data_IF_666543864775
#
_entry.id   IF_666543864775
#
_cell.length_a   1.000
_cell.length_b   1.000
_cell.length_c   1.000
_cell.angle_alpha   90.00
_cell.angle_beta   90.00
_cell.angle_gamma   90.00
#
_symmetry.space_group_name_H-M   'P 1'
#
loop_
_entity.id
_entity.type
_entity.pdbx_description
1 polymer ?
#
# COMPACT_ATOMS: atom_id res chain seq x y z
N UNK A 1 41.14 18.99 50.59
CA UNK A 1 42.02 20.58 50.54
C UNK A 1 42.06 20.61 48.62
N UNK A 2 41.65 21.24 48.13
CA UNK A 2 41.00 21.20 46.55
C UNK A 2 42.13 21.72 45.82
N UNK A 3 41.96 20.66 44.40
CA UNK A 3 42.89 20.84 43.08
C UNK A 3 41.06 20.83 42.13
N UNK A 4 40.87 22.02 41.74
CA UNK A 4 40.51 22.42 40.43
C UNK A 4 41.02 21.91 39.08
N UNK A 5 40.88 20.91 38.57
CA UNK A 5 41.87 21.44 36.89
C UNK A 5 40.55 21.97 36.12
N UNK A 6 40.90 22.94 35.38
CA UNK A 6 40.01 23.43 34.54
C UNK A 6 40.59 22.91 33.26
N UNK A 7 39.49 22.33 32.33
CA UNK A 7 39.73 22.07 30.75
C UNK A 7 39.40 22.89 29.83
N UNK A 8 40.35 23.66 29.53
CA UNK A 8 40.43 24.31 28.21
C UNK A 8 39.44 23.82 27.17
N UNK A 9 38.71 24.15 26.52
CA UNK A 9 37.93 23.77 25.29
C UNK A 9 38.54 24.66 24.47
N UNK A 10 39.64 24.42 23.25
CA UNK A 10 39.58 25.47 22.13
C UNK A 10 38.69 25.31 20.86
N UNK A 11 37.99 26.48 20.63
CA UNK A 11 37.31 26.70 19.40
C UNK A 11 38.13 26.13 18.29
N UNK A 12 37.77 25.03 17.34
CA UNK A 12 37.95 25.19 16.15
C UNK A 12 37.27 25.54 15.02
N UNK A 13 38.20 26.73 14.35
CA UNK A 13 37.43 27.87 12.93
C UNK A 13 37.17 26.65 12.30
N UNK A 14 36.08 27.01 12.00
CA UNK A 14 34.89 27.03 10.59
C UNK A 14 35.29 27.26 8.89
N UNK A 15 36.42 26.49 8.28
CA UNK A 15 37.22 27.43 7.25
C UNK A 15 35.82 26.98 5.93
N UNK A 16 34.61 28.02 5.61
CA UNK A 16 34.18 27.70 4.77
C UNK A 16 34.61 28.07 3.19
N UNK A 17 34.75 27.04 2.52
CA UNK A 17 35.16 27.43 1.04
C UNK A 17 34.13 26.76 0.30
N UNK A 18 32.96 27.65 -0.43
CA UNK A 18 31.77 27.26 -1.17
C UNK A 18 32.37 28.12 -2.52
N UNK A 19 32.82 27.65 -3.48
CA UNK A 19 33.16 28.37 -5.17
C UNK A 19 31.76 27.56 -5.81
N UNK A 20 31.06 28.32 -5.47
CA UNK A 20 29.50 28.08 -6.88
C UNK A 20 30.15 28.62 -8.06
N UNK A 21 30.36 27.67 -9.15
CA UNK A 21 30.44 27.87 -10.63
C UNK A 21 29.40 27.33 -11.43
N UNK A 22 28.73 28.78 -11.77
CA UNK A 22 27.92 28.39 -12.66
C UNK A 22 27.72 27.77 -14.24
N UNK A 23 27.03 26.98 -14.26
CA UNK A 23 27.46 26.80 -15.50
C UNK A 23 26.46 27.83 -16.89
N UNK A 24 26.79 27.90 -18.23
CA UNK A 24 26.52 28.64 -18.90
C UNK A 24 24.65 28.42 -19.94
N UNK A 25 24.39 29.43 -19.72
CA UNK A 25 22.78 29.61 -20.79
C UNK A 25 22.90 29.50 -22.31
N UNK A 26 22.73 27.93 -22.67
CA UNK A 26 22.41 28.15 -23.93
C UNK A 26 20.87 28.60 -24.44
N UNK A 27 21.15 29.87 -25.15
CA UNK A 27 19.89 30.20 -25.97
C UNK A 27 19.52 29.40 -27.23
N UNK A 28 17.95 28.98 -26.64
CA UNK A 28 17.39 28.50 -27.94
C UNK A 28 16.43 29.78 -29.20
N UNK A 29 17.41 29.53 -30.06
CA UNK A 29 16.72 30.11 -31.38
C UNK A 29 15.76 29.95 -31.70
N UNK A 30 14.71 30.89 -32.51
CA UNK A 30 12.97 30.62 -33.05
C UNK A 30 13.32 30.14 -34.46
N UNK A 31 12.34 29.33 -34.73
CA UNK A 31 12.19 28.52 -36.08
C UNK A 31 10.61 28.75 -36.41
N UNK A 32 10.30 29.33 -37.59
CA UNK A 32 8.79 29.65 -37.70
C UNK A 32 8.42 28.80 -39.04
N UNK A 33 7.37 28.62 -38.83
CA UNK A 33 6.27 28.46 -40.40
C UNK A 33 6.28 26.94 -40.51
N UNK A 34 4.86 26.63 -40.77
CA UNK A 34 4.59 26.28 -42.60
C UNK A 34 2.69 26.00 -42.25
N UNK A 35 2.58 27.10 -42.99
CA UNK A 35 1.01 26.72 -43.21
C UNK A 35 0.78 25.79 -44.57
N UNK A 36 -0.18 24.87 -44.56
CA UNK A 36 -1.30 24.12 -45.85
C UNK A 36 -2.78 24.18 -45.11
N UNK A 37 -3.60 24.38 -45.90
CA UNK A 37 -4.18 23.96 -46.46
C UNK A 37 -5.26 23.08 -46.40
N UNK A 38 -6.46 22.37 -46.21
CA UNK A 38 -7.64 22.80 -47.18
C UNK A 38 -8.07 21.86 -47.53
N UNK A 39 -9.13 21.14 -46.88
CA UNK A 39 -9.95 20.20 -47.65
C UNK A 39 -11.30 20.43 -46.99
N UNK A 40 -11.87 20.58 -47.44
CA UNK A 40 -13.61 20.32 -47.40
C UNK A 40 -14.50 19.35 -46.80
N UNK A 41 -15.54 19.47 -46.27
CA UNK A 41 -16.22 18.39 -45.49
C UNK A 41 -16.78 17.23 -46.50
N UNK A 42 -17.04 16.50 -46.25
CA UNK A 42 -17.84 15.14 -46.51
C UNK A 42 -18.86 15.27 -45.64
N UNK A 43 -20.08 15.48 -46.53
CA UNK A 43 -21.50 15.08 -45.78
C UNK A 43 -21.82 13.62 -45.35
N UNK A 44 -22.01 12.99 -43.88
CA UNK A 44 -22.60 11.72 -44.06
C UNK A 44 -24.09 11.74 -43.32
N UNK A 45 -24.64 11.12 -44.02
CA UNK A 45 -26.25 10.98 -44.36
C UNK A 45 -26.86 10.05 -43.08
N UNK A 46 -27.76 10.68 -42.78
CA UNK A 46 -28.48 10.41 -41.52
C UNK A 46 -29.95 9.84 -42.26
N UNK A 47 -30.10 8.36 -41.86
CA UNK A 47 -31.48 7.94 -42.57
C UNK A 47 -32.84 8.24 -41.62
N UNK A 48 -33.78 8.30 -42.52
CA UNK A 48 -34.74 8.64 -42.11
C UNK A 48 -35.62 7.75 -41.11
N UNK A 49 -36.51 8.98 -40.13
CA UNK A 49 -37.33 8.82 -39.05
C UNK A 49 -38.81 8.42 -38.90
N UNK A 50 -38.53 6.83 -38.49
CA UNK A 50 -40.28 6.10 -38.46
C UNK A 50 -41.33 7.09 -38.24
N UNK A 51 -42.88 6.13 -38.60
CA UNK A 51 -43.71 7.43 -38.49
C UNK A 51 -44.41 6.71 -37.01
N UNK A 52 -45.16 7.73 -36.79
CA UNK A 52 -45.57 7.65 -35.22
C UNK A 52 -47.08 6.57 -35.79
N UNK A 53 -47.51 5.69 -35.08
CA UNK A 53 -48.96 5.26 -35.37
C UNK A 53 -49.53 5.53 -34.07
N UNK A 54 -50.81 6.25 -34.25
CA UNK A 54 -51.72 6.42 -33.23
C UNK A 54 -52.60 5.31 -32.68
N UNK A 55 -52.82 5.11 -30.78
CA UNK A 55 -53.78 4.80 -30.71
C UNK A 55 -54.95 3.46 -30.80
N UNK A 56 -55.48 3.03 -29.93
CA UNK A 56 -56.42 3.03 -29.13
C UNK A 56 -56.40 3.06 -27.74
N UNK A 57 -56.85 2.66 -26.96
CA UNK A 57 -57.70 3.06 -25.38
C UNK A 57 -58.11 1.58 -24.87
N UNK A 58 -57.59 1.09 -23.88
CA UNK A 58 -58.10 -0.02 -23.05
C UNK A 58 -58.07 -0.12 -21.85
N UNK A 59 -58.92 0.19 -21.11
CA UNK A 59 -58.58 -1.08 -19.51
C UNK A 59 -57.82 -0.60 -18.02
N UNK A 60 -58.66 0.47 -17.40
CA UNK A 60 -58.10 0.04 -15.93
C UNK A 60 -57.24 -1.28 -15.27
N UNK A 61 -56.25 -0.38 -14.67
CA UNK A 61 -55.75 -1.59 -13.79
C UNK A 61 -56.14 -1.39 -12.34
N UNK A 62 -56.14 -2.99 -11.67
CA UNK A 62 -56.93 -2.99 -10.44
C UNK A 62 -55.92 -2.74 -9.12
N UNK A 63 -56.75 -2.03 -8.28
CA UNK A 63 -55.65 -1.09 -6.97
C UNK A 63 -54.62 -2.13 -6.68
N UNK A 64 -53.58 -2.15 -6.08
CA UNK A 64 -52.76 -2.58 -5.32
C UNK A 64 -52.73 -2.83 -4.38
N UNK A 65 -53.05 -3.52 -3.31
CA UNK A 65 -52.58 -4.50 -2.33
C UNK A 65 -51.26 -3.77 -1.51
N UNK A 66 -51.33 -2.78 -0.82
CA UNK A 66 -49.99 -2.51 -0.18
C UNK A 66 -49.48 -3.74 0.31
N UNK A 67 -48.37 -3.99 -0.02
CA UNK A 67 -47.60 -4.94 0.75
C UNK A 67 -47.00 -3.89 1.98
N UNK A 68 -47.22 -4.57 3.49
CA UNK A 68 -46.94 -4.60 5.02
C UNK A 68 -45.31 -4.21 5.05
N UNK A 69 -44.52 -3.58 4.30
CA UNK A 69 -43.14 -3.55 4.57
C UNK A 69 -42.94 -3.55 5.92
N UNK A 70 -42.80 -4.19 6.38
CA UNK A 70 -42.35 -4.78 7.72
C UNK A 70 -41.16 -4.21 8.04
N UNK A 71 -40.73 -2.84 8.16
CA UNK A 71 -40.00 -2.06 8.60
C UNK A 71 -39.08 -2.51 9.53
N UNK A 72 -38.18 -3.78 9.62
CA UNK A 72 -37.98 -4.51 11.26
C UNK A 72 -36.91 -3.38 11.33
N UNK A 73 -37.29 -2.86 12.03
CA UNK A 73 -36.51 -1.70 12.84
C UNK A 73 -35.52 -2.46 13.64
N UNK A 74 -33.94 -2.59 13.01
CA UNK A 74 -33.14 -3.41 13.95
C UNK A 74 -32.79 -2.47 15.35
N UNK A 75 -33.19 -3.16 16.71
CA UNK A 75 -33.10 -2.65 17.81
C UNK A 75 -31.75 -1.74 17.99
N UNK A 76 -31.70 -0.71 18.66
CA UNK A 76 -30.56 0.31 19.05
C UNK A 76 -29.54 -0.53 19.84
N UNK A 77 -28.75 -0.43 19.08
CA UNK A 77 -27.65 -1.03 19.61
C UNK A 77 -27.14 -0.25 21.01
N UNK A 78 -27.07 -1.21 21.77
CA UNK A 78 -26.50 -0.95 23.30
C UNK A 78 -25.51 -0.48 23.19
N UNK A 79 -24.42 0.56 23.66
CA UNK A 79 -23.17 0.60 23.66
C UNK A 79 -22.87 -1.17 23.86
N UNK A 80 -21.80 -1.70 23.21
CA UNK A 80 -21.20 -2.73 23.06
C UNK A 80 -19.76 -2.38 24.69
N UNK A 81 -20.16 -2.87 25.70
CA UNK A 81 -19.01 -2.50 26.82
C UNK A 81 -17.49 -3.15 26.38
N UNK A 82 -17.77 -4.22 25.18
CA UNK A 82 -16.48 -4.95 24.87
C UNK A 82 -15.73 -4.71 23.57
N UNK A 83 -14.11 -4.36 23.43
CA UNK A 83 -13.66 -3.30 22.48
C UNK A 83 -13.98 -4.71 21.84
N UNK A 84 -13.27 -6.04 22.23
CA UNK A 84 -13.58 -7.26 21.24
C UNK A 84 -14.19 -6.98 20.02
N UNK A 85 -15.40 -7.42 20.60
CA UNK A 85 -16.77 -7.65 19.92
C UNK A 85 -16.87 -6.86 19.53
N UNK A 86 -17.11 -5.11 19.57
CA UNK A 86 -16.92 -3.90 18.71
C UNK A 86 -16.14 -3.48 17.51
N UNK A 87 -14.46 -4.57 17.80
CA UNK A 87 -13.91 -4.52 16.39
C UNK A 87 -14.18 -5.77 15.90
N UNK A 88 -14.81 -6.91 16.11
CA UNK A 88 -15.09 -8.30 15.05
C UNK A 88 -16.61 -7.78 14.86
N UNK A 89 -17.28 -6.51 15.09
CA UNK A 89 -18.57 -6.30 14.47
C UNK A 89 -18.50 -5.21 13.00
N UNK A 90 -17.55 -4.79 13.44
CA UNK A 90 -16.64 -3.82 12.28
C UNK A 90 -16.40 -4.97 11.08
N UNK A 91 -15.40 -5.84 11.39
CA UNK A 91 -14.69 -6.08 10.95
C UNK A 91 -15.82 -7.36 9.79
N UNK A 92 -16.89 -7.99 10.18
CA UNK A 92 -17.93 -8.40 9.99
C UNK A 92 -18.81 -7.76 8.66
N UNK A 93 -18.96 -6.74 9.55
CA UNK A 93 -19.84 -5.90 8.47
C UNK A 93 -19.18 -5.19 7.35
N UNK A 94 -17.40 -4.83 7.29
CA UNK A 94 -16.83 -4.89 6.25
C UNK A 94 -16.75 -5.88 5.09
N UNK A 95 -16.33 -7.22 5.64
CA UNK A 95 -16.77 -8.79 5.42
C UNK A 95 -18.40 -8.55 4.10
N UNK A 96 -19.38 -7.78 4.68
CA UNK A 96 -20.22 -7.87 4.45
C UNK A 96 -20.61 -6.67 2.92
N UNK A 97 -19.97 -5.94 3.10
CA UNK A 97 -19.50 -4.75 1.97
C UNK A 97 -20.07 -3.50 2.31
N UNK A 98 -20.63 -3.73 3.97
CA UNK A 98 -21.26 -2.23 4.69
C UNK A 98 -19.74 -1.17 4.63
N UNK A 99 -19.59 -0.10 4.25
CA UNK A 99 -18.78 1.10 3.96
C UNK A 99 -18.59 1.28 5.89
N UNK A 100 -17.41 1.63 5.84
CA UNK A 100 -17.23 1.86 6.92
C UNK A 100 -17.23 3.86 7.13
N UNK A 101 -17.28 4.34 8.01
CA UNK A 101 -17.27 6.33 8.34
C UNK A 101 -15.83 6.23 8.40
N UNK A 102 -14.74 5.65 8.51
CA UNK A 102 -13.61 5.84 9.15
C UNK A 102 -12.37 5.03 8.05
N UNK A 103 -11.44 5.02 7.81
CA UNK A 103 -10.43 4.43 7.14
C UNK A 103 -9.46 3.28 7.90
N UNK A 104 -9.63 3.88 9.22
CA UNK A 104 -8.26 3.39 9.78
C UNK A 104 -9.06 3.99 11.71
N UNK A 105 -8.97 2.82 12.28
CA UNK A 105 -9.64 2.49 13.89
C UNK A 105 -8.01 1.98 14.73
N UNK A 106 -7.79 2.92 15.92
CA UNK A 106 -7.00 2.55 17.15
C UNK A 106 -7.85 1.90 18.37
N UNK A 107 -7.62 1.12 18.48
CA UNK A 107 -8.20 0.22 19.78
C UNK A 107 -7.50 -0.44 20.86
N UNK A 108 -7.51 0.11 22.27
CA UNK A 108 -6.86 -0.26 23.34
C UNK A 108 -7.48 -1.96 22.92
N UNK A 109 -6.48 -2.98 23.38
CA UNK A 109 -7.16 -4.16 23.90
C UNK A 109 -6.03 -4.80 25.40
N UNK A 110 -6.59 -5.63 25.69
CA UNK A 110 -5.49 -6.66 26.62
C UNK A 110 -4.94 -8.00 25.75
N UNK A 111 -3.76 -8.83 26.17
CA UNK A 111 -3.12 -9.40 25.49
C UNK A 111 -4.40 -10.66 25.47
N UNK A 112 -5.19 -10.78 26.32
CA UNK A 112 -6.16 -11.53 26.33
C UNK A 112 -6.92 -11.73 25.25
N UNK A 113 -7.63 -9.91 25.03
CA UNK A 113 -8.46 -9.72 24.14
C UNK A 113 -7.81 -9.57 22.71
N UNK A 114 -6.62 -9.39 22.75
CA UNK A 114 -5.89 -9.31 21.43
C UNK A 114 -6.29 -10.77 20.90
N UNK A 115 -5.62 -11.85 21.79
CA UNK A 115 -5.82 -13.40 21.36
C UNK A 115 -6.77 -13.91 21.06
N UNK A 116 -7.97 -13.61 21.97
CA UNK A 116 -9.10 -14.09 21.35
C UNK A 116 -9.98 -13.19 20.73
N UNK A 117 -9.43 -11.94 20.02
CA UNK A 117 -10.05 -11.67 18.49
C UNK A 117 -9.13 -12.41 17.73
N UNK A 118 -8.18 -12.68 17.65
CA UNK A 118 -7.59 -13.65 16.52
C UNK A 118 -8.30 -15.01 16.45
N UNK A 119 -8.73 -15.59 17.32
CA UNK A 119 -8.85 -16.91 17.63
C UNK A 119 -10.44 -16.95 16.92
N UNK A 120 -10.91 -15.96 17.42
CA UNK A 120 -12.73 -15.99 16.83
C UNK A 120 -12.01 -15.51 15.13
N UNK A 121 -11.43 -14.89 14.39
CA UNK A 121 -11.32 -14.46 13.13
C UNK A 121 -11.08 -16.05 12.81
N UNK A 122 -9.82 -16.82 13.06
CA UNK A 122 -9.32 -17.79 12.54
C UNK A 122 -10.60 -19.14 12.81
N UNK A 123 -11.43 -19.39 13.27
CA UNK A 123 -12.17 -20.10 13.41
C UNK A 123 -13.43 -19.88 12.66
N UNK A 124 -13.66 -18.54 11.76
CA UNK A 124 -14.50 -18.36 10.83
C UNK A 124 -13.54 -18.93 9.11
N UNK A 125 -13.26 -19.43 8.85
CA UNK A 125 -12.45 -19.72 7.51
C UNK A 125 -13.14 -18.49 6.12
N UNK A 126 -14.10 -17.84 6.67
CA UNK A 126 -14.63 -16.74 5.19
C UNK A 126 -13.69 -15.50 5.98
N UNK A 127 -14.32 -15.51 7.38
CA UNK A 127 -13.89 -14.06 8.23
C UNK A 127 -12.41 -13.71 7.69
N UNK A 128 -11.43 -15.07 8.49
CA UNK A 128 -9.78 -15.11 8.67
C UNK A 128 -9.46 -14.74 6.84
N UNK A 129 -9.83 -15.06 5.76
CA UNK A 129 -9.25 -15.16 4.55
C UNK A 129 -9.68 -13.98 4.16
N UNK A 130 -11.17 -12.84 4.41
CA UNK A 130 -11.28 -11.60 4.40
C UNK A 130 -10.32 -10.87 5.26
N UNK A 131 -9.74 -11.12 6.39
CA UNK A 131 -8.95 -10.14 7.39
C UNK A 131 -7.80 -10.37 6.81
N UNK A 132 -6.99 -11.25 6.70
CA UNK A 132 -5.72 -11.47 5.79
C UNK A 132 -5.50 -10.85 5.03
N UNK A 133 -6.88 -10.88 3.84
CA UNK A 133 -6.48 -10.27 2.46
C UNK A 133 -6.74 -8.87 2.43
N UNK A 134 -8.00 -8.53 2.91
CA UNK A 134 -8.41 -6.89 2.78
C UNK A 134 -8.17 -6.14 3.65
N UNK A 135 -7.86 -6.46 4.92
CA UNK A 135 -7.84 -5.65 5.81
C UNK A 135 -6.21 -5.44 6.39
N UNK A 136 -5.57 -4.26 6.94
CA UNK A 136 -4.25 -4.28 7.39
C UNK A 136 -4.47 -4.30 8.78
N UNK A 137 -3.77 -4.43 9.31
CA UNK A 137 -3.70 -4.33 11.39
C UNK A 137 -2.42 -4.99 12.13
N UNK A 138 -2.01 -3.87 12.84
CA UNK A 138 -1.21 -4.23 13.55
C UNK A 138 -1.58 -4.22 14.94
N UNK A 139 -0.51 -4.79 15.81
CA UNK A 139 -0.49 -4.92 17.10
C UNK A 139 0.59 -4.62 17.82
N UNK A 140 0.77 -3.10 18.44
CA UNK A 140 1.53 -2.76 19.59
C UNK A 140 1.64 -2.97 20.83
N UNK A 141 2.31 -3.48 21.59
CA UNK A 141 2.34 -4.04 23.17
C UNK A 141 2.63 -3.03 23.53
N UNK A 142 2.02 -1.85 24.92
CA UNK A 142 2.58 -0.59 25.12
C UNK A 142 3.49 -1.14 26.69
N UNK A 143 2.52 -2.11 27.19
CA UNK A 143 3.91 -2.57 28.64
C UNK A 143 3.77 -1.07 29.98
N UNK A 144 2.57 -0.94 29.64
CA UNK A 144 3.04 0.45 30.87
C UNK A 144 2.19 -0.49 31.50
N UNK A 145 1.65 -0.78 31.70
CA UNK A 145 1.02 -2.03 32.45
C UNK A 145 0.93 -3.14 32.68
N UNK A 146 1.02 -4.19 34.35
CA UNK A 146 1.14 -5.16 34.35
C UNK A 146 0.09 -6.06 33.85
N UNK A 147 -0.89 -5.52 33.22
CA UNK A 147 -2.01 -6.44 32.69
C UNK A 147 -1.69 -6.65 31.27
N UNK A 148 -0.41 -6.44 30.86
CA UNK A 148 -0.01 -6.42 29.30
C UNK A 148 -1.10 -5.94 28.17
N UNK A 149 -1.35 -4.93 28.14
CA UNK A 149 -1.86 -4.11 27.05
C UNK A 149 -1.36 -3.23 26.19
N UNK A 150 -1.80 -3.27 25.19
CA UNK A 150 -1.32 -2.56 23.96
C UNK A 150 -2.46 -1.83 23.21
N UNK A 151 -2.01 -1.63 21.82
CA UNK A 151 -3.24 -0.78 20.82
C UNK A 151 -2.97 -1.46 19.54
N UNK A 152 -4.77 -2.81 19.12
CA UNK A 152 -4.73 -2.39 17.86
C UNK A 152 -5.04 -1.72 17.05
N UNK A 153 -4.45 -1.35 15.70
CA UNK A 153 -4.67 -0.46 14.95
C UNK A 153 -4.92 -1.17 13.46
N UNK A 154 -6.34 -1.13 13.18
CA UNK A 154 -7.76 -1.39 12.15
C UNK A 154 -7.09 -0.42 10.83
N UNK A 155 -6.46 -1.15 9.83
CA UNK A 155 -6.31 0.25 9.00
C UNK A 155 -6.80 -0.70 7.62
N UNK A 156 -7.89 0.46 6.97
CA UNK A 156 -8.37 -0.32 5.30
C UNK A 156 -8.11 0.46 4.39
N UNK A 157 -6.89 -0.04 4.05
CA UNK A 157 -6.34 0.55 2.04
C UNK A 157 -7.67 1.35 1.81
N UNK A 158 -7.50 2.27 1.15
CA UNK A 158 -8.11 3.04 0.00
C UNK A 158 -7.40 2.70 -1.44
N UNK A 159 -8.60 2.81 -2.23
CA UNK A 159 -7.59 2.76 -3.66
C UNK A 159 -7.29 3.73 -4.19
N UNK A 160 -6.79 4.68 -3.61
CA UNK A 160 -6.05 6.02 -3.61
C UNK A 160 -4.42 4.85 -3.02
N UNK A 161 -4.70 4.63 -2.08
CA UNK A 161 -3.60 3.91 -1.47
C UNK A 161 -2.98 3.07 -2.36
N UNK A 162 -3.94 1.75 -3.10
CA UNK A 162 -3.46 1.03 -3.78
C UNK A 162 -2.62 0.86 -4.66
N UNK A 163 -3.40 1.70 -5.13
CA UNK A 163 -2.98 2.12 -6.96
C UNK A 163 -1.34 3.12 -6.25
N UNK A 164 -1.58 4.42 -5.25
CA UNK A 164 -0.34 4.74 -5.42
C UNK A 164 0.84 3.88 -5.20
N UNK A 165 0.69 2.88 -4.41
CA UNK A 165 1.88 1.98 -3.98
C UNK A 165 2.18 0.99 -4.85
N UNK A 166 1.06 0.49 -5.68
CA UNK A 166 1.29 -0.54 -6.91
C UNK A 166 2.40 0.29 -7.90
N UNK A 167 1.82 1.71 -7.89
CA UNK A 167 2.85 2.39 -9.24
C UNK A 167 4.01 2.60 -8.75
N UNK A 168 4.24 2.97 -7.74
CA UNK A 168 5.63 2.66 -6.65
C UNK A 168 6.01 1.71 -6.68
N UNK A 169 5.76 0.62 -6.64
CA UNK A 169 6.49 -0.80 -6.87
C UNK A 169 6.83 -1.39 -8.17
N UNK A 170 5.86 -0.86 -9.25
CA UNK A 170 6.22 -1.03 -10.29
C UNK A 170 7.65 -0.03 -11.08
N UNK A 171 7.36 1.19 -10.24
CA UNK A 171 8.08 1.95 -10.90
C UNK A 171 9.80 1.85 -10.68
N UNK A 172 9.61 1.24 -8.92
CA UNK A 172 11.25 0.91 -9.15
C UNK A 172 11.60 -0.84 -9.48
N UNK A 173 10.49 -1.57 -10.01
CA UNK A 173 10.96 -2.83 -10.88
C UNK A 173 11.59 -2.25 -12.60
N UNK A 174 11.05 -1.12 -12.85
CA UNK A 174 11.54 -0.42 -13.84
C UNK A 174 12.59 0.26 -13.81
N UNK A 175 13.35 0.38 -12.42
CA UNK A 175 14.66 1.35 -12.23
C UNK A 175 15.34 -0.01 -12.34
N UNK A 176 15.24 -0.74 -11.62
CA UNK A 176 15.70 -2.34 -11.88
C UNK A 176 16.27 -3.14 -13.50
N UNK A 177 15.68 -2.73 -14.15
CA UNK A 177 15.72 -3.08 -15.63
C UNK A 177 16.94 -2.04 -15.91
N UNK A 178 16.98 -1.44 -15.37
CA UNK A 178 17.88 -0.06 -15.91
C UNK A 178 19.58 -0.19 -15.00
N UNK A 179 19.59 -1.03 -14.76
CA UNK A 179 21.11 -1.25 -13.80
C UNK A 179 21.96 -2.48 -14.91
N UNK A 180 23.17 -1.98 -14.67
CA UNK A 180 24.24 -2.82 -15.40
C UNK A 180 24.13 -4.51 -15.37
N UNK A 181 23.91 -4.75 -16.64
CA UNK A 181 23.93 -6.28 -16.93
C UNK A 181 25.12 -6.93 -16.19
N UNK A 182 26.13 -6.26 -15.51
CA UNK A 182 27.07 -7.08 -14.59
C UNK A 182 26.48 -7.42 -12.93
N UNK A 183 25.14 -6.44 -12.83
CA UNK A 183 24.39 -6.73 -10.92
C UNK A 183 22.78 -7.39 -11.30
N UNK A 184 22.69 -7.35 -12.91
CA UNK A 184 21.19 -8.47 -12.96
C UNK A 184 20.76 -9.36 -12.42
N UNK A 185 22.02 -10.45 -12.35
CA UNK A 185 21.75 -11.76 -12.08
C UNK A 185 21.48 -11.24 -10.17
N UNK A 186 22.35 -10.46 -9.50
CA UNK A 186 22.01 -10.28 -8.06
C UNK A 186 20.30 -9.28 -8.30
N UNK A 187 20.15 -8.26 -8.83
CA UNK A 187 18.57 -7.74 -9.39
C UNK A 187 17.51 -9.15 -9.59
N UNK A 188 17.89 -9.82 -10.27
CA UNK A 188 17.19 -11.23 -10.52
C UNK A 188 16.54 -12.24 -9.48
N UNK A 189 17.14 -12.06 -8.39
CA UNK A 189 16.84 -12.77 -6.95
C UNK A 189 16.01 -11.63 -6.00
N UNK A 190 15.78 -10.61 -6.46
CA UNK A 190 14.68 -9.74 -5.92
C UNK A 190 13.41 -9.50 -6.41
N UNK A 191 12.64 -10.14 -5.10
CA UNK A 191 11.10 -9.95 -5.60
C UNK A 191 10.12 -8.87 -4.80
N UNK A 192 9.13 -8.78 -5.29
CA UNK A 192 7.65 -7.78 -5.03
C UNK A 192 7.44 -9.18 -3.76
N UNK A 193 7.76 -8.66 -1.93
CA UNK A 193 6.68 -9.20 -1.36
C UNK A 193 5.26 -8.23 -0.94
N UNK A 194 4.07 -8.53 -1.48
CA UNK A 194 3.37 -7.73 -0.81
C UNK A 194 2.57 -8.44 0.50
N UNK A 195 1.92 -7.91 1.10
CA UNK A 195 1.35 -7.71 2.07
C UNK A 195 1.61 -9.51 3.04
N UNK A 196 3.02 -9.80 3.48
CA UNK A 196 3.57 -10.07 4.31
C UNK A 196 3.70 -9.29 5.62
N UNK A 197 3.19 -10.72 6.53
CA UNK A 197 3.35 -9.92 8.16
C UNK A 197 4.91 -10.15 8.64
N UNK A 198 5.25 -8.99 9.22
CA UNK A 198 6.71 -8.68 9.94
C UNK A 198 6.03 -8.80 11.47
N UNK A 199 7.23 -9.79 12.44
CA UNK A 199 6.72 -10.60 13.52
C UNK A 199 8.00 -10.06 14.19
N UNK A 200 7.67 -8.75 15.15
CA UNK A 200 8.94 -8.91 16.30
C UNK A 200 8.54 -9.09 17.40
N UNK A 201 9.81 -8.76 18.28
CA UNK A 201 9.23 -9.21 19.78
C UNK A 201 8.36 -8.36 20.17
N UNK A 202 7.66 -7.37 20.27
CA UNK A 202 6.87 -6.65 20.59
C UNK A 202 5.27 -6.99 20.16
N UNK A 203 5.31 -7.74 18.73
CA UNK A 203 4.10 -7.73 18.17
C UNK A 203 4.11 -8.35 16.80
N UNK A 204 3.19 -7.45 15.64
CA UNK A 204 2.82 -7.56 14.44
C UNK A 204 3.33 -6.61 13.43
N UNK A 205 3.88 -6.03 12.73
CA UNK A 205 3.73 -4.94 11.66
C UNK A 205 3.14 -5.37 10.52
N UNK A 206 2.53 -4.99 9.57
CA UNK A 206 1.92 -5.36 8.27
C UNK A 206 2.69 -4.28 7.42
N UNK A 207 3.45 -3.98 6.76
CA UNK A 207 4.33 -3.51 5.74
C UNK A 207 3.09 -3.38 4.31
N UNK A 208 2.26 -2.31 3.45
CA UNK A 208 1.40 -2.13 2.45
C UNK A 208 1.94 -3.05 1.57
N UNK A 209 3.32 -2.83 0.97
CA UNK A 209 4.36 -3.23 0.20
C UNK A 209 5.82 -3.70 0.47
N UNK A 210 6.75 -4.40 -0.15
CA UNK A 210 8.37 -3.68 0.03
C UNK A 210 8.71 -5.38 -0.85
N UNK A 211 10.40 -5.25 -0.71
CA UNK A 211 10.94 -5.79 -1.67
C UNK A 211 11.79 -7.48 -0.58
N UNK A 212 11.74 -8.51 -1.08
CA UNK A 212 12.56 -9.16 -0.66
C UNK A 212 13.90 -9.76 -1.36
N UNK A 213 15.05 -10.76 -0.93
CA UNK A 213 15.70 -11.24 -1.38
C UNK A 213 15.07 -12.57 -1.25
N UNK A 214 16.11 -13.25 -2.55
CA UNK A 214 16.04 -14.81 -2.60
C UNK A 214 16.32 -15.79 -1.15
N UNK A 215 15.72 -16.56 -0.39
CA UNK A 215 16.11 -17.11 1.31
C UNK A 215 16.26 -15.89 1.98
N UNK A 216 15.99 -15.20 1.65
CA UNK A 216 15.85 -13.91 3.09
C UNK A 216 14.24 -13.69 3.82
N UNK A 217 14.67 -14.53 4.82
CA UNK A 217 13.07 -14.28 5.37
C UNK A 217 11.95 -13.23 5.73
N UNK A 218 12.78 -11.76 5.66
CA UNK A 218 12.60 -10.48 5.84
C UNK A 218 12.41 -10.13 4.62
N UNK A 219 11.48 -9.01 4.43
CA UNK A 219 11.61 -7.71 3.68
C UNK A 219 12.61 -6.72 4.04
N UNK A 220 13.60 -6.18 2.79
CA UNK A 220 14.94 -5.69 2.75
C UNK A 220 14.74 -4.28 2.68
N UNK A 221 13.27 -4.18 1.80
CA UNK A 221 12.88 -2.39 1.43
C UNK A 221 11.52 -3.01 1.78
N UNK A 222 11.14 -1.46 2.53
CA UNK A 222 9.20 -1.46 3.03
C UNK A 222 9.02 -0.22 2.93
N UNK A 223 7.99 -0.49 2.10
CA UNK A 223 6.91 0.66 1.89
C UNK A 223 5.74 0.81 2.82
N UNK A 224 5.67 1.99 3.30
CA UNK A 224 4.37 2.30 4.32
C UNK A 224 3.45 3.29 3.11
N UNK A 225 2.02 3.67 3.28
CA UNK A 225 1.51 4.44 2.58
C UNK A 225 0.60 4.68 3.87
N UNK A 226 0.93 5.88 4.61
CA UNK A 226 0.09 6.58 6.06
C UNK A 226 -0.91 7.53 5.07
N UNK A 227 -2.54 7.53 6.09
CA UNK A 227 -2.73 8.25 6.08
C UNK A 227 -2.24 9.69 6.73
N UNK A 228 -2.45 10.68 6.50
CA UNK A 228 -2.22 11.98 7.07
C UNK A 228 -2.74 12.92 8.12
N UNK A 229 -3.68 12.12 8.79
CA UNK A 229 -3.94 11.76 10.33
C UNK A 229 -3.41 10.90 11.21
N UNK A 230 -2.18 10.42 10.46
CA UNK A 230 -0.93 9.43 11.31
C UNK A 230 -0.21 10.47 12.18
N UNK A 231 0.28 10.43 13.26
CA UNK A 231 1.38 11.60 13.64
C UNK A 231 2.82 11.15 13.06
N UNK A 232 3.69 12.02 12.77
CA UNK A 232 5.17 11.51 11.78
C UNK A 232 5.49 10.75 13.21
N UNK A 233 5.51 10.92 14.56
CA UNK A 233 5.82 10.44 15.35
C UNK A 233 5.55 9.04 15.48
N UNK A 234 4.33 8.71 14.74
CA UNK A 234 3.78 7.06 14.27
C UNK A 234 4.65 6.31 13.75
N UNK A 235 4.85 7.27 12.51
CA UNK A 235 5.57 6.92 11.47
C UNK A 235 7.03 6.68 11.42
N UNK A 236 7.21 7.29 12.77
CA UNK A 236 9.20 6.95 13.02
C UNK A 236 9.25 5.85 13.41
N UNK A 237 8.31 6.18 14.50
CA UNK A 237 8.06 4.71 15.64
C UNK A 237 7.63 2.94 14.58
N UNK A 238 6.92 3.25 13.42
CA UNK A 238 6.75 2.54 12.38
C UNK A 238 7.67 1.93 11.91
N UNK A 239 8.62 2.96 11.13
CA UNK A 239 10.02 2.95 10.87
C UNK A 239 10.78 2.08 11.04
N UNK A 240 11.25 2.43 12.84
CA UNK A 240 11.85 1.96 13.84
C UNK A 240 11.57 0.34 14.03
N UNK A 241 10.46 -0.22 14.09
CA UNK A 241 9.89 -1.07 14.12
C UNK A 241 9.95 -2.10 12.83
N UNK A 242 9.74 -1.78 11.87
CA UNK A 242 10.09 -2.52 10.55
C UNK A 242 11.86 -2.82 10.40
N UNK A 243 12.65 -1.58 10.76
CA UNK A 243 14.17 -1.69 11.16
C UNK A 243 14.43 -2.83 11.57
N UNK A 244 13.92 -2.75 13.14
CA UNK A 244 14.17 -4.11 14.52
C UNK A 244 13.92 -5.08 13.38
N UNK A 245 12.85 -5.06 12.77
CA UNK A 245 12.01 -6.30 12.08
C UNK A 245 13.16 -7.16 10.72
N UNK A 246 14.30 -6.71 10.87
CA UNK A 246 15.86 -6.45 10.07
C UNK A 246 15.43 -5.95 8.67
N UNK A 247 14.60 -4.85 8.13
CA UNK A 247 14.75 -4.12 7.25
C UNK A 247 15.94 -3.35 7.11
N UNK A 248 16.18 -2.91 5.95
CA UNK A 248 17.31 -2.17 5.79
C UNK A 248 17.05 -0.50 5.68
N UNK A 249 15.43 -0.61 4.81
CA UNK A 249 15.54 0.48 4.36
C UNK A 249 13.84 0.62 4.67
N UNK A 250 12.99 1.41 5.45
CA UNK A 250 11.66 1.58 5.36
C UNK A 250 11.85 3.43 4.23
N UNK A 251 10.42 3.12 3.38
CA UNK A 251 9.97 4.62 3.00
C UNK A 251 8.47 4.48 3.19
N UNK A 252 8.02 5.93 4.22
CA UNK A 252 7.05 6.24 4.64
C UNK A 252 6.35 7.25 3.60
N UNK A 253 5.11 6.97 2.99
CA UNK A 253 4.58 7.88 2.37
C UNK A 253 3.55 8.46 3.03
N UNK A 254 3.56 10.58 3.55
CA UNK A 254 2.07 10.19 3.78
C UNK A 254 1.49 11.43 2.67
N UNK A 255 0.35 10.41 2.43
CA UNK A 255 -0.69 10.77 1.26
C UNK A 255 -1.93 11.69 2.02
N UNK A 256 -2.32 12.75 1.62
CA UNK A 256 -3.42 13.55 2.32
C UNK A 256 -4.75 13.11 2.19
N UNK A 257 -5.50 12.56 2.73
CA UNK A 257 -6.78 11.92 3.06
C UNK A 257 -7.83 12.75 3.63
N UNK A 258 -8.45 13.58 2.62
CA UNK A 258 -9.65 14.38 3.06
C UNK A 258 -11.06 13.20 2.88
N UNK A 259 -11.47 13.36 4.04
CA UNK A 259 -13.07 12.75 4.75
C UNK A 259 -13.54 12.57 3.01
N UNK A 260 -14.64 11.89 2.92
CA UNK A 260 -15.44 11.59 1.79
C UNK A 260 -16.26 13.22 1.77
N UNK A 261 -16.49 13.66 3.35
CA UNK A 261 -17.01 15.46 3.14
C UNK A 261 -15.87 16.30 2.61
N UNK A 262 -14.79 16.18 2.82
CA UNK A 262 -13.68 17.20 2.38
C UNK A 262 -13.20 16.98 1.13
N UNK A 263 -13.62 15.80 0.55
CA UNK A 263 -13.33 15.35 -0.99
C UNK A 263 -14.34 16.24 -1.21
N UNK A 264 -15.40 16.35 -0.76
CA UNK A 264 -16.46 17.29 -2.02
C UNK A 264 -16.53 18.54 -1.83
N UNK A 265 -15.76 19.36 -1.33
CA UNK A 265 -15.01 20.57 -0.91
C UNK A 265 -13.99 20.97 -2.22
N UNK A 266 -14.60 21.64 -3.08
CA UNK A 266 -14.05 22.03 -4.60
C UNK A 266 -12.56 23.52 -4.11
N UNK A 267 -12.91 23.72 -2.75
CA UNK A 267 -12.27 24.94 -2.74
C UNK A 267 -11.19 24.43 -2.14
N UNK A 268 -10.84 23.21 -1.31
CA UNK A 268 -9.77 22.68 -0.59
C UNK A 268 -9.18 21.73 -1.90
N UNK A 269 -8.09 21.99 -2.44
CA UNK A 269 -7.04 21.03 -3.16
C UNK A 269 -6.43 20.12 -2.19
N UNK A 270 -6.30 19.20 -2.50
CA UNK A 270 -5.56 18.41 -2.07
C UNK A 270 -3.98 18.35 -2.08
N UNK A 271 -3.27 18.74 -1.02
CA UNK A 271 -2.17 20.02 -1.32
C UNK A 271 -0.61 19.27 -0.58
N UNK A 272 -0.88 17.90 0.40
CA UNK A 272 -0.08 17.54 1.20
C UNK A 272 0.19 16.18 1.04
N UNK A 273 1.70 15.87 -0.20
CA UNK A 273 1.63 14.34 0.20
C UNK A 273 3.62 14.75 0.47
N UNK A 274 4.26 13.56 1.07
CA UNK A 274 5.64 14.14 1.66
C UNK A 274 5.96 12.56 2.10
N UNK A 275 7.06 12.68 1.56
CA UNK A 275 7.74 11.32 2.28
C UNK A 275 9.21 11.29 3.27
N UNK A 276 8.82 9.95 3.89
CA UNK A 276 10.47 9.93 4.77
C UNK A 276 10.98 8.57 4.56
N UNK A 277 12.77 8.97 4.21
CA UNK A 277 13.49 7.94 3.89
C UNK A 277 14.33 7.55 5.55
N UNK A 278 14.08 6.27 5.69
CA UNK A 278 15.13 5.62 6.68
C UNK A 278 15.57 4.56 6.14
N UNK A 279 17.34 4.39 6.88
CA UNK A 279 17.97 3.28 6.62
C UNK A 279 18.61 2.65 7.80
N UNK A 280 19.00 1.38 7.51
CA UNK A 280 20.01 1.08 8.83
C UNK A 280 21.12 1.57 8.53
N UNK A 281 21.58 1.73 9.31
CA UNK A 281 23.37 2.12 9.32
C UNK A 281 24.04 1.29 10.79
N UNK A 282 25.28 0.99 9.96
CA UNK A 282 25.73 -0.18 10.74
C UNK A 282 27.09 0.46 11.32
N UNK A 283 27.66 0.18 13.06
CA UNK A 283 28.85 0.99 12.90
C UNK A 283 29.62 0.23 14.22
N UNK A 284 30.48 0.17 14.52
CA UNK A 284 31.31 -0.73 15.54
C UNK A 284 31.41 -0.04 16.83
N UNK A 285 31.08 -0.23 18.10
CA UNK A 285 31.29 0.08 19.65
C UNK A 285 32.34 -1.03 20.29
N UNK A 286 33.58 -0.63 20.84
CA UNK A 286 34.00 -1.81 21.54
C UNK A 286 34.30 -3.07 20.91
N UNK A 287 34.44 -2.99 19.57
CA UNK A 287 34.78 -4.48 18.95
C UNK A 287 33.38 -4.95 18.36
N UNK A 288 32.21 -4.40 18.89
CA UNK A 288 30.84 -5.45 18.44
C UNK A 288 30.27 -4.20 17.45
N UNK A 289 29.47 -5.08 16.44
CA UNK A 289 29.11 -4.31 15.46
C UNK A 289 27.56 -3.82 15.93
N UNK A 290 26.80 -3.27 15.67
CA UNK A 290 25.84 -2.69 16.27
C UNK A 290 25.15 -1.91 15.06
N UNK A 291 23.75 -2.08 14.81
CA UNK A 291 23.02 -1.40 13.87
C UNK A 291 22.17 -0.21 14.37
N UNK A 292 21.77 0.78 13.57
CA UNK A 292 21.23 1.87 14.15
C UNK A 292 19.95 2.58 12.75
N UNK A 293 18.90 3.16 13.05
CA UNK A 293 18.49 3.52 12.15
C UNK A 293 18.47 4.92 12.18
N UNK A 294 18.88 5.46 10.60
CA UNK A 294 19.43 7.20 10.15
C UNK A 294 18.08 7.53 9.22
N UNK A 295 17.48 8.83 9.72
CA UNK A 295 16.88 9.59 9.05
C UNK A 295 17.37 10.03 7.61
N UNK A 296 17.43 9.61 6.37
CA UNK A 296 18.08 9.97 5.76
C UNK A 296 17.38 11.09 4.90
N UNK A 297 15.95 11.11 4.46
CA UNK A 297 14.81 11.98 4.07
C UNK A 297 13.50 11.95 5.58
N UNK A 298 13.91 13.69 5.62
CA UNK A 298 12.52 13.81 6.53
C UNK A 298 11.49 14.47 5.91
N UNK A 299 10.25 14.28 5.93
CA UNK A 299 8.83 15.02 5.18
C UNK A 299 9.23 15.44 3.75
N UNK A 300 9.53 15.11 3.04
CA UNK A 300 10.09 15.49 1.85
C UNK A 300 8.82 15.69 1.15
N UNK A 301 8.09 17.08 0.84
CA UNK A 301 7.00 17.43 0.19
C UNK A 301 7.48 16.88 -1.40
N UNK A 302 7.06 16.14 -2.21
CA UNK A 302 7.13 15.66 -3.38
C UNK A 302 6.29 16.56 -4.44
N UNK A 303 5.45 17.39 -3.92
CA UNK A 303 4.50 17.76 -4.65
C UNK A 303 4.97 19.36 -5.21
N UNK A 304 5.55 19.86 -4.33
CA UNK A 304 5.90 21.39 -4.07
C UNK A 304 7.57 21.25 -4.57
N UNK A 305 8.00 19.91 -4.99
CA UNK A 305 9.45 20.36 -4.69
C UNK A 305 9.52 19.39 -6.50
N UNK A 306 9.44 20.02 -7.57
CA UNK A 306 9.38 18.91 -8.90
C UNK A 306 10.45 18.31 -9.46
N UNK A 307 11.86 19.20 -8.71
CA UNK A 307 13.13 18.90 -8.67
C UNK A 307 13.77 18.12 -8.49
N UNK A 308 13.11 17.96 -7.04
CA UNK A 308 13.49 16.34 -6.35
C UNK A 308 13.27 15.13 -6.87
N UNK A 309 13.40 14.26 -6.16
CA UNK A 309 13.63 12.73 -6.22
C UNK A 309 13.96 11.65 -5.37
N UNK A 310 13.31 10.74 -5.15
CA UNK A 310 13.43 9.57 -4.00
C UNK A 310 14.75 8.92 -4.85
N UNK A 311 15.44 8.60 -3.66
CA UNK A 311 16.76 8.13 -4.22
C UNK A 311 16.95 6.80 -3.37
N UNK A 312 17.03 5.68 -3.49
CA UNK A 312 17.36 4.12 -3.42
C UNK A 312 18.55 3.75 -3.89
N UNK A 313 19.37 2.99 -3.10
CA UNK A 313 20.56 2.45 -3.37
C UNK A 313 20.26 0.81 -3.88
N UNK A 314 20.77 -0.08 -5.01
CA UNK A 314 20.52 -1.37 -5.32
C UNK A 314 21.29 -2.62 -3.93
N UNK A 315 22.14 -2.01 -3.03
CA UNK A 315 22.24 -2.42 -1.87
C UNK A 315 21.34 -2.68 -0.68
N UNK A 316 20.22 -1.07 -0.88
CA UNK A 316 19.36 -1.34 -0.36
C UNK A 316 18.50 -2.52 0.16
N UNK A 317 18.41 -3.13 -1.24
CA UNK A 317 17.43 -4.41 -1.56
C UNK A 317 18.63 -5.92 -1.18
N UNK A 318 19.37 -5.53 -0.59
CA UNK A 318 20.48 -7.08 -0.65
C UNK A 318 21.01 -7.09 1.01
N UNK A 319 20.42 -8.36 1.70
CA UNK A 319 21.28 -8.81 2.87
C UNK A 319 22.62 -8.24 2.96
N UNK A 320 23.43 -8.27 4.03
CA UNK A 320 24.58 -7.49 4.48
C UNK A 320 25.74 -7.81 3.96
N UNK A 321 25.26 -9.40 4.03
CA UNK A 321 26.54 -10.21 3.22
C UNK A 321 26.11 -10.16 1.79
N UNK A 322 25.73 -10.02 1.13
CA UNK A 322 25.42 -9.73 -0.47
C UNK A 322 26.20 -7.99 -0.88
N UNK A 323 26.15 -7.35 -0.04
CA UNK A 323 26.48 -5.78 -0.42
C UNK A 323 27.81 -5.70 -0.76
N UNK A 324 28.86 -6.55 -0.33
CA UNK A 324 30.02 -6.49 -0.83
C UNK A 324 30.15 -6.71 -2.04
N UNK A 325 28.97 -7.37 -2.90
CA UNK A 325 29.15 -7.69 -4.20
C UNK A 325 28.85 -6.02 -5.16
N UNK A 326 28.35 -5.61 -4.76
CA UNK A 326 27.91 -4.32 -5.48
C UNK A 326 29.03 -3.34 -5.47
N UNK A 327 30.53 -3.30 -4.55
CA UNK A 327 31.18 -2.26 -4.21
C UNK A 327 31.33 -1.30 -5.35
N UNK A 328 31.55 -0.99 -6.88
CA UNK A 328 31.65 0.19 -7.36
C UNK A 328 30.59 0.43 -8.37
N UNK A 329 29.62 -0.35 -8.08
CA UNK A 329 28.14 -1.34 -8.94
C UNK A 329 26.88 -0.52 -8.24
N UNK A 330 27.04 -0.17 -6.78
CA UNK A 330 26.05 0.38 -5.99
C UNK A 330 24.84 1.00 -6.65
N UNK A 331 24.15 0.56 -7.78
CA UNK A 331 23.28 1.37 -8.36
C UNK A 331 22.53 2.76 -8.34
N UNK A 332 22.52 3.47 -8.10
CA UNK A 332 21.21 4.54 -7.80
C UNK A 332 20.16 4.80 -8.72
N UNK A 333 18.86 4.05 -7.84
CA UNK A 333 17.68 4.27 -8.61
C UNK A 333 16.88 5.68 -8.10
N UNK A 334 16.25 6.23 -9.17
CA UNK A 334 16.29 7.45 -9.02
C UNK A 334 14.68 7.78 -9.43
N UNK A 335 13.65 8.37 -8.37
CA UNK A 335 12.21 8.30 -9.24
C UNK A 335 12.18 9.80 -8.92
N UNK A 336 11.86 10.56 -9.83
CA UNK A 336 11.75 11.93 -9.82
C UNK A 336 10.50 12.13 -9.46
N UNK A 337 10.32 13.06 -8.55
CA UNK A 337 9.34 13.98 -7.70
C UNK A 337 8.14 14.06 -8.68
N UNK A 338 8.42 14.53 -9.94
CA UNK A 338 7.33 14.73 -10.57
C UNK A 338 6.19 13.31 -11.61
N UNK A 339 7.23 12.18 -11.33
CA UNK A 339 6.54 11.11 -11.47
C UNK A 339 5.90 10.10 -10.36
N UNK A 340 6.35 10.62 -8.99
CA UNK A 340 5.62 10.83 -7.64
C UNK A 340 4.07 11.59 -7.88
N UNK A 341 4.60 12.62 -8.42
CA UNK A 341 2.82 13.64 -8.37
C UNK A 341 2.32 12.81 -9.72
N UNK A 342 2.34 12.38 -10.52
CA UNK A 342 1.69 11.88 -11.19
C UNK A 342 0.63 10.70 -10.95
N UNK A 343 2.01 9.70 -9.79
CA UNK A 343 0.96 8.52 -9.59
C UNK A 343 0.27 8.87 -8.55
N UNK A 344 0.05 9.78 -7.46
CA UNK A 344 -0.06 10.77 -6.74
C UNK A 344 -1.86 10.85 -7.76
N UNK A 345 -1.60 11.98 -8.54
CA UNK A 345 -2.97 12.20 -9.49
C UNK A 345 -3.79 11.18 -10.12
N UNK A 346 -3.09 10.16 -10.74
CA UNK A 346 -3.54 8.88 -11.08
C UNK A 346 -4.23 8.27 -10.17
N UNK A 347 -3.92 8.57 -9.06
CA UNK A 347 -4.75 7.26 -7.66
C UNK A 347 -5.71 7.95 -7.32
N UNK A 348 -5.99 9.41 -7.32
CA UNK A 348 -6.82 9.77 -6.96
C UNK A 348 -7.68 10.38 -7.46
N UNK A 349 -7.33 10.32 -9.48
CA UNK A 349 -8.56 10.31 -10.18
C UNK A 349 -9.28 8.78 -10.22
N UNK A 350 -8.88 7.82 -9.97
CA UNK A 350 -8.99 6.76 -9.48
C UNK A 350 -10.30 6.25 -8.79
N UNK A 351 -9.83 7.09 -7.40
CA UNK A 351 -10.18 6.97 -6.12
C UNK A 351 -11.74 8.14 -5.77
N UNK A 352 -11.67 8.93 -7.07
CA UNK A 352 -12.56 9.83 -7.18
C UNK A 352 -13.99 9.44 -8.39
N UNK A 353 -13.50 8.58 -8.80
CA UNK A 353 -14.43 7.62 -10.44
C UNK A 353 -15.36 6.82 -8.88
N UNK A 354 -14.71 5.72 -8.54
CA UNK A 354 -15.42 4.86 -7.42
C UNK A 354 -16.08 5.90 -6.19
N UNK A 355 -15.65 6.55 -5.69
CA UNK A 355 -16.27 7.67 -4.77
C UNK A 355 -17.91 8.42 -5.66
N UNK A 356 -17.41 8.37 -7.26
CA UNK A 356 -18.98 9.03 -7.51
C UNK A 356 -19.70 7.86 -8.29
N UNK A 357 -19.26 6.54 -8.27
CA UNK A 357 -20.38 5.42 -8.64
C UNK A 357 -21.04 5.06 -6.77
N UNK A 358 -20.05 5.17 -5.90
CA UNK A 358 -21.15 4.92 -4.56
C UNK A 358 -22.17 5.96 -4.51
N UNK A 359 -22.02 7.10 -4.56
CA UNK A 359 -22.74 8.28 -4.91
C UNK A 359 -24.20 8.25 -5.56
N UNK A 360 -23.60 7.75 -6.47
CA UNK A 360 -24.82 6.97 -7.18
C UNK A 360 -25.85 6.08 -6.65
N UNK A 361 -27.23 6.80 -6.45
CA UNK A 361 -28.44 5.81 -6.12
C UNK A 361 -27.84 4.53 -6.73
N UNK A 362 -27.73 3.47 -6.21
CA UNK A 362 -27.81 1.96 -7.32
C UNK A 362 -29.35 2.20 -7.69
N UNK A 363 -29.47 2.39 -8.87
CA UNK A 363 -30.82 2.34 -9.73
C UNK A 363 -31.08 0.94 -9.85
N UNK A 364 -31.79 0.46 -9.01
CA UNK A 364 -32.29 -0.63 -8.70
C UNK A 364 -31.26 -1.85 -10.16
N UNK A 365 -30.67 -2.06 -10.06
CA UNK A 365 -30.47 -3.06 -11.38
C UNK A 365 -31.71 -3.86 -11.66
N UNK A 366 -32.27 -4.00 -12.75
CA UNK A 366 -33.49 -4.77 -12.98
C UNK A 366 -33.69 -6.27 -12.19
N UNK A 367 -34.21 -6.59 -11.41
CA UNK A 367 -34.43 -7.41 -10.36
C UNK A 367 -34.05 -8.68 -11.18
N UNK A 368 -32.79 -9.37 -11.44
CA UNK A 368 -32.64 -10.12 -12.14
C UNK A 368 -33.38 -11.32 -11.61
N UNK A 369 -34.87 -12.16 -12.10
CA UNK A 369 -35.16 -12.82 -11.71
C UNK A 369 -34.89 -14.26 -12.05
N UNK A 370 -34.49 -14.62 -11.37
CA UNK A 370 -34.03 -16.36 -11.27
C UNK A 370 -34.56 -16.87 -12.46
N UNK A 371 -34.10 -17.11 -13.63
CA UNK A 371 -34.81 -18.12 -14.71
C UNK A 371 -35.27 -19.21 -14.27
N UNK A 372 -36.56 -19.34 -13.83
CA UNK A 372 -37.21 -20.81 -13.50
C UNK A 372 -36.90 -21.64 -14.83
N UNK A 373 -36.34 -21.15 -15.72
CA UNK A 373 -35.96 -22.29 -16.91
C UNK A 373 -34.93 -23.36 -16.28
N UNK A 374 -34.83 -24.20 -15.59
CA UNK A 374 -34.12 -24.86 -15.25
C UNK A 374 -34.13 -25.92 -16.63
N UNK A 375 -32.69 -25.93 -16.91
CA UNK A 375 -32.53 -26.45 -18.20
C UNK A 375 -32.35 -28.42 -18.03
N UNK A 376 -33.50 -28.65 -18.91
CA UNK A 376 -33.87 -30.09 -19.28
C UNK A 376 -32.63 -31.09 -19.55
N UNK A 377 -31.56 -31.12 -18.62
CA UNK A 377 -30.80 -32.38 -18.93
C UNK A 377 -31.43 -33.36 -19.65
N UNK A 378 -31.22 -33.28 -20.71
CA UNK A 378 -31.27 -34.65 -21.65
C UNK A 378 -30.19 -35.64 -21.56
N UNK A 379 -31.07 -36.56 -20.69
CA UNK A 379 -30.23 -37.99 -20.45
C UNK A 379 -30.21 -38.44 -21.82
N UNK A 380 -29.01 -38.46 -22.89
CA UNK A 380 -28.87 -39.17 -23.45
C UNK A 380 -27.37 -39.53 -23.74
N UNK A 381 -26.23 -40.31 -23.87
CA UNK A 381 -26.70 -41.31 -23.49
C UNK A 381 -25.98 -42.33 -25.10
N UNK A 382 -24.61 -42.26 -25.00
CA UNK A 382 -23.47 -43.21 -25.70
C UNK A 382 -22.25 -42.76 -25.76
N UNK A 383 -21.44 -43.81 -25.01
CA UNK A 383 -19.94 -43.68 -25.15
C UNK A 383 -19.36 -44.46 -26.83
N UNK A 384 -18.39 -43.69 -26.80
CA UNK A 384 -16.76 -43.99 -27.75
C UNK A 384 -16.33 -43.31 -28.23
N UNK A 385 -14.50 -43.62 -28.34
CA UNK A 385 -13.60 -42.51 -28.10
C UNK A 385 -13.51 -42.51 -29.68
N UNK A 386 -12.62 -41.56 -30.11
CA UNK A 386 -11.23 -41.26 -31.18
C UNK A 386 -10.23 -39.60 -30.30
N UNK A 387 -9.53 -40.55 -30.64
CA UNK A 387 -8.44 -40.02 -30.70
C UNK A 387 -8.33 -38.91 -31.74
N UNK A 388 -7.80 -37.59 -31.48
CA UNK A 388 -6.89 -36.61 -32.43
C UNK A 388 -6.06 -35.48 -31.81
N UNK A 389 -4.70 -35.65 -31.97
CA UNK A 389 -3.80 -34.86 -32.17
C UNK A 389 -4.08 -33.08 -32.27
N UNK A 390 -3.59 -31.94 -31.55
CA UNK A 390 -2.60 -31.36 -32.16
C UNK A 390 -2.53 -29.89 -31.23
N UNK A 391 -1.63 -29.83 -31.37
CA UNK A 391 -0.70 -28.29 -31.42
C UNK A 391 -1.42 -27.65 -30.30
N UNK A 392 -0.18 -26.86 -29.42
CA UNK A 392 0.27 -25.24 -29.26
C UNK A 392 -1.32 -24.19 -28.80
N UNK A 393 -1.18 -24.23 -27.58
CA UNK A 393 -1.28 -22.96 -27.42
C UNK A 393 0.01 -22.52 -26.20
N UNK A 394 0.86 -21.79 -26.33
CA UNK A 394 1.87 -20.65 -25.36
C UNK A 394 0.56 -19.61 -24.74
N UNK A 395 0.41 -20.35 -23.53
CA UNK A 395 0.07 -19.44 -22.32
C UNK A 395 0.65 -19.03 -21.27
N UNK A 396 1.42 -17.57 -21.67
CA UNK A 396 1.80 -17.25 -20.01
C UNK A 396 0.73 -16.92 -19.31
N UNK A 397 1.13 -17.56 -18.35
CA UNK A 397 0.76 -17.73 -16.80
C UNK A 397 1.46 -16.81 -16.27
N UNK A 398 0.58 -15.47 -16.03
CA UNK A 398 1.05 -15.08 -14.66
C UNK A 398 0.95 -16.26 -13.33
N UNK A 399 2.73 -16.59 -12.86
CA UNK A 399 2.93 -17.37 -11.69
C UNK A 399 2.51 -16.17 -11.02
N UNK A 400 1.09 -15.95 -10.44
CA UNK A 400 0.95 -15.71 -9.21
C UNK A 400 1.00 -16.74 -8.05
N UNK A 401 2.43 -16.84 -7.58
CA UNK A 401 2.45 -18.38 -6.67
C UNK A 401 2.07 -17.66 -5.60
N UNK A 402 1.26 -18.43 -5.35
CA UNK A 402 0.46 -18.33 -3.51
C UNK A 402 1.56 -19.26 -2.86
N UNK A 403 2.74 -18.59 -2.65
CA UNK A 403 3.40 -18.69 -1.79
C UNK A 403 2.76 -18.72 0.05
N UNK A 404 1.72 -19.62 -0.27
CA UNK A 404 1.01 -19.30 1.22
C UNK A 404 1.24 -20.43 1.89
N UNK A 405 1.89 -20.29 3.46
CA UNK A 405 1.65 -20.97 4.27
C UNK A 405 2.73 -21.91 5.63
N UNK A 406 4.32 -21.92 4.83
CA UNK A 406 5.19 -22.94 5.35
C UNK A 406 6.01 -21.79 5.79
N UNK A 407 6.15 -20.85 6.07
CA UNK A 407 7.33 -19.83 6.73
C UNK A 407 7.72 -20.70 8.54
N UNK A 408 6.88 -21.47 8.80
CA UNK A 408 7.18 -22.07 10.29
C UNK A 408 8.48 -22.43 10.23
N UNK A 409 8.58 -23.28 9.10
CA UNK A 409 10.29 -24.55 9.10
C UNK A 409 11.16 -24.00 8.55
N UNK A 410 11.69 -22.47 8.48
CA UNK A 410 12.35 -21.61 7.79
C UNK A 410 13.35 -20.84 9.20
N UNK A 411 13.02 -20.93 10.30
CA UNK A 411 13.48 -20.13 11.40
C UNK A 411 14.36 -20.71 11.72
N UNK A 412 15.07 -21.61 11.64
CA UNK A 412 16.37 -22.39 12.07
C UNK A 412 17.08 -22.69 11.26
N UNK A 413 16.71 -22.26 10.08
CA UNK A 413 18.57 -22.80 9.21
C UNK A 413 19.16 -21.34 8.78
N UNK A 414 18.51 -20.12 9.30
CA UNK A 414 19.13 -18.44 9.13
C UNK A 414 19.54 -18.21 10.32
N UNK A 415 19.89 -18.80 11.50
CA UNK A 415 20.79 -18.20 12.67
C UNK A 415 21.97 -17.77 11.97
N UNK A 416 22.28 -16.65 11.99
CA UNK A 416 23.19 -15.49 12.53
C UNK A 416 22.86 -15.53 13.90
N UNK A 417 23.97 -15.80 14.24
CA UNK A 417 24.30 -14.90 15.81
C UNK A 417 23.62 -13.56 15.88
N UNK A 418 22.32 -13.90 16.28
CA UNK A 418 21.81 -12.52 16.69
C UNK A 418 22.62 -12.07 18.00
N UNK A 419 23.75 -11.27 17.88
CA UNK A 419 24.40 -10.46 18.49
C UNK A 419 23.00 -9.29 19.05
N UNK A 420 23.21 -9.03 19.96
CA UNK A 420 21.78 -8.32 21.18
C UNK A 420 21.78 -7.16 20.11
N UNK A 421 20.70 -6.70 19.56
CA UNK A 421 20.69 -5.46 18.57
C UNK A 421 20.29 -4.31 19.73
N UNK A 422 21.20 -3.64 20.08
CA UNK A 422 20.81 -2.66 21.27
C UNK A 422 20.51 -1.33 20.50
N UNK A 423 19.38 -0.95 20.30
CA UNK A 423 18.73 0.08 19.89
C UNK A 423 19.64 1.60 20.70
N UNK A 424 19.68 1.98 20.97
CA UNK A 424 20.06 3.56 20.99
C UNK A 424 19.69 4.38 20.64
N UNK A 425 18.82 4.97 21.32
CA UNK A 425 18.28 6.26 20.54
C UNK A 425 18.25 7.44 21.03
N UNK A 426 19.40 8.23 19.82
CA UNK A 426 19.89 9.27 20.03
C UNK A 426 19.22 10.50 19.54
N UNK A 427 17.57 10.91 20.17
CA UNK A 427 17.70 11.84 20.15
C UNK A 427 18.17 13.23 20.21
N UNK A 428 18.68 13.86 19.05
CA UNK A 428 19.36 15.28 18.76
C UNK A 428 19.04 16.51 18.96
#
# INVERSE_FOLDING_TARGET
MSEARGISLKSGTLVKHSTLTTPPILTSVHGAMNTRRGVSPDEAHTPPRSPRTASPSSLLPPSPLNPTTSSGATPPLSPLDNPTDALLRIIQRQAYGDALKEDWRAVPLSIGQYHRLLDIIAADSALDGFFNNKLRWDWRYTGEDDSGSGIFSLRMPTLKHDVFIDKLETRIKEEFRKTPAQVQTLVDTIFCARSADAHDTEGKVSADAGFAFIDCPFRLVQLEVAYSQVNNDDLYDLAERHIAAGSNTVITVNLEYATLAHRKDPNKPPKDASYCLYRVAEFEEDGKNYRRMEVIVFDQDFVNNPHGSLELKLSDFLPLHERPKLEENDHLLRIPHTVLDGFLQFATAQQSILDHQKAQPTTMLPTFKPSTTRPKRKAEGDPAPSSREASSQESTSEVNASFGSDYKSLRNLCHEPSGDIEFRNTKS
#
